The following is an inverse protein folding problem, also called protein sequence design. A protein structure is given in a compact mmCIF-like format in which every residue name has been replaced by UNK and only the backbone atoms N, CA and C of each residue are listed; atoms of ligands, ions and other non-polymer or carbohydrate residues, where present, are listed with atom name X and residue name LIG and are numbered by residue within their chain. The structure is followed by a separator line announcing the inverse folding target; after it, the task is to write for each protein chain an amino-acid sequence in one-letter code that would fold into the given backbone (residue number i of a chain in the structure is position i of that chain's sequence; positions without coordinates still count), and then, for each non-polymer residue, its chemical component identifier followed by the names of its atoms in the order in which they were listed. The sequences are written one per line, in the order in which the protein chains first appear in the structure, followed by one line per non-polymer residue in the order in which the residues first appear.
data_IF_086157323399
#
_entry.id   IF_086157323399
#
_cell.length_a   1.000
_cell.length_b   1.000
_cell.length_c   1.000
_cell.angle_alpha   90.00
_cell.angle_beta   90.00
_cell.angle_gamma   90.00
#
_symmetry.space_group_name_H-M   'P 1'
#
loop_
_entity.id
_entity.type
_entity.pdbx_description
1 polymer ?
#
# COMPACT_ATOMS: atom_id res chain seq x y z
N UNK A 1 -47.75 -36.30 -21.71
CA UNK A 1 -46.63 -36.46 -20.91
C UNK A 1 -44.89 -36.43 -21.46
N UNK A 2 -44.94 -35.16 -22.11
CA UNK A 2 -43.15 -36.06 -23.02
C UNK A 2 -42.86 -34.42 -23.61
N UNK A 3 -43.17 -33.03 -22.48
CA UNK A 3 -42.40 -31.85 -23.01
C UNK A 3 -41.83 -31.49 -21.61
N UNK A 4 -41.94 -32.01 -20.62
CA UNK A 4 -41.60 -31.79 -18.55
C UNK A 4 -40.21 -32.15 -18.47
N UNK A 5 -40.23 -33.41 -19.03
CA UNK A 5 -38.13 -33.43 -19.13
C UNK A 5 -37.40 -32.49 -19.81
N UNK A 6 -37.55 -31.65 -20.43
CA UNK A 6 -37.12 -30.81 -21.23
C UNK A 6 -36.47 -29.13 -20.30
N UNK A 7 -37.84 -29.01 -19.41
CA UNK A 7 -37.49 -28.03 -18.69
C UNK A 7 -36.61 -28.06 -17.47
N UNK A 8 -36.54 -29.68 -16.63
CA UNK A 8 -35.55 -29.71 -15.46
C UNK A 8 -33.88 -29.50 -16.50
N UNK A 9 -34.04 -30.05 -17.67
CA UNK A 9 -32.23 -30.06 -17.96
C UNK A 9 -31.94 -28.73 -17.75
N UNK A 10 -32.76 -27.93 -17.98
CA UNK A 10 -32.72 -26.07 -18.38
C UNK A 10 -32.07 -25.24 -17.11
N UNK A 11 -32.13 -26.02 -15.79
CA UNK A 11 -31.99 -25.76 -13.97
C UNK A 11 -30.57 -26.37 -14.00
N UNK A 12 -30.44 -26.99 -14.48
CA UNK A 12 -29.08 -27.65 -13.52
C UNK A 12 -27.95 -26.99 -14.21
N UNK A 13 -27.83 -25.98 -15.76
CA UNK A 13 -26.50 -25.22 -15.80
C UNK A 13 -26.27 -24.19 -15.50
N UNK A 14 -27.33 -23.53 -14.37
CA UNK A 14 -27.21 -22.49 -13.77
C UNK A 14 -26.19 -22.39 -12.20
N UNK A 15 -25.97 -23.46 -11.70
CA UNK A 15 -25.16 -23.66 -10.28
C UNK A 15 -24.10 -24.17 -10.29
N UNK A 16 -23.38 -23.88 -11.49
CA UNK A 16 -21.57 -24.10 -11.67
C UNK A 16 -21.04 -22.46 -11.85
N UNK A 17 -21.68 -21.54 -11.53
CA UNK A 17 -21.01 -20.05 -10.74
C UNK A 17 -21.48 -20.01 -9.90
N UNK A 18 -21.20 -20.52 -8.71
CA UNK A 18 -20.78 -20.31 -7.41
C UNK A 18 -19.47 -20.16 -7.53
N UNK A 19 -19.07 -18.84 -8.57
CA UNK A 19 -17.76 -18.14 -8.47
C UNK A 19 -17.47 -18.12 -6.95
N UNK A 20 -16.09 -18.83 -6.61
CA UNK A 20 -15.19 -18.73 -4.95
C UNK A 20 -15.01 -17.52 -4.93
N UNK A 21 -16.15 -16.46 -4.40
CA UNK A 21 -15.71 -15.23 -3.96
C UNK A 21 -14.44 -15.80 -3.11
N UNK A 22 -12.88 -16.25 -3.23
CA UNK A 22 -12.32 -16.27 -2.69
C UNK A 22 -12.57 -14.34 -1.68
N UNK A 23 -12.34 -14.87 -0.44
CA UNK A 23 -12.59 -13.71 0.67
C UNK A 23 -11.18 -13.33 -0.27
N UNK A 24 -11.11 -12.29 -1.02
CA UNK A 24 -10.01 -10.96 -0.86
C UNK A 24 -9.70 -10.78 0.36
N UNK A 25 -9.11 -11.18 1.33
CA UNK A 25 -8.95 -10.41 2.86
C UNK A 25 -8.18 -8.67 1.60
N UNK A 26 -8.75 -8.13 2.40
CA UNK A 26 -8.45 -6.74 1.13
C UNK A 26 -7.30 -6.33 2.35
N UNK A 27 -5.98 -7.07 1.46
CA UNK A 27 -4.73 -6.49 1.78
C UNK A 27 -5.04 -4.60 1.53
N UNK A 28 -4.49 -3.82 2.37
CA UNK A 28 -4.44 -2.67 2.42
C UNK A 28 -3.34 -1.99 1.50
N UNK A 29 -3.68 -2.25 0.29
CA UNK A 29 -2.48 -1.45 -0.48
C UNK A 29 -1.92 -0.17 -0.31
N UNK A 30 -0.66 -0.02 -0.18
CA UNK A 30 0.11 1.17 -0.10
C UNK A 30 -0.73 2.28 -0.69
N UNK A 31 -1.23 3.36 0.00
CA UNK A 31 -1.59 4.35 -1.11
C UNK A 31 -0.68 5.88 -0.58
N UNK A 32 -0.89 6.77 -1.61
CA UNK A 32 -0.20 7.70 -2.17
C UNK A 32 -1.41 8.97 -1.90
N UNK A 33 -1.32 9.66 -1.13
CA UNK A 33 -2.11 11.31 -1.61
C UNK A 33 -0.76 12.43 -1.70
N UNK A 34 -0.66 13.08 -3.09
CA UNK A 34 0.45 14.19 -2.55
C UNK A 34 -0.52 15.24 -4.12
N UNK A 35 0.52 16.10 -4.19
CA UNK A 35 0.19 17.32 -4.66
C UNK A 35 0.83 16.72 -6.54
N UNK A 36 1.95 16.22 -6.41
CA UNK A 36 2.96 16.19 -7.33
C UNK A 36 3.60 14.76 -6.84
N UNK A 37 3.36 14.38 -8.28
CA UNK A 37 4.49 12.65 -8.78
C UNK A 37 5.37 13.20 -10.16
N UNK A 38 6.61 12.61 -9.61
CA UNK A 38 7.65 12.76 -10.47
C UNK A 38 8.28 11.11 -10.47
N UNK A 39 8.64 10.65 -12.03
CA UNK A 39 9.10 9.44 -11.84
C UNK A 39 10.61 9.83 -12.84
N UNK A 40 11.52 8.96 -11.62
CA UNK A 40 12.49 8.97 -12.61
C UNK A 40 13.40 7.37 -12.73
N UNK A 41 13.30 7.75 -14.69
CA UNK A 41 13.61 6.04 -14.78
C UNK A 41 14.39 4.82 -14.79
N UNK A 42 15.80 6.45 -14.81
CA UNK A 42 17.07 6.06 -14.49
C UNK A 42 17.40 5.42 -13.18
N UNK A 43 17.14 5.76 -12.02
CA UNK A 43 16.86 5.32 -10.76
C UNK A 43 15.80 4.12 -10.34
N UNK A 44 14.99 3.89 -11.19
CA UNK A 44 13.72 3.42 -10.89
C UNK A 44 12.91 3.72 -9.19
N UNK A 45 12.82 5.33 -9.52
CA UNK A 45 12.33 6.13 -8.33
C UNK A 45 10.87 6.57 -8.71
N UNK A 46 10.28 6.47 -7.55
CA UNK A 46 9.04 7.76 -7.52
C UNK A 46 8.72 8.73 -5.93
N UNK A 47 8.79 9.85 -6.72
CA UNK A 47 9.20 11.04 -5.70
C UNK A 47 7.27 11.86 -5.51
N UNK A 48 7.26 12.26 -4.60
CA UNK A 48 6.03 12.29 -4.28
C UNK A 48 5.76 13.51 -3.23
N UNK A 49 5.76 14.88 -3.91
CA UNK A 49 6.08 16.02 -3.11
C UNK A 49 4.94 17.04 -3.18
N UNK A 50 4.37 17.81 -2.25
CA UNK A 50 3.50 18.44 -1.30
C UNK A 50 2.39 17.80 -0.74
N UNK A 51 2.30 17.77 0.76
CA UNK A 51 0.72 17.74 1.67
C UNK A 51 1.25 16.13 1.55
N UNK A 52 2.31 15.50 1.47
CA UNK A 52 2.29 14.01 1.45
C UNK A 52 1.57 13.14 2.61
N UNK A 53 0.61 12.26 2.31
CA UNK A 53 -0.02 11.32 2.81
C UNK A 53 0.33 9.45 2.16
N UNK A 54 0.56 8.82 3.16
CA UNK A 54 0.99 7.44 3.27
C UNK A 54 0.65 6.40 4.09
N UNK A 55 -0.11 5.74 3.69
CA UNK A 55 -0.79 4.63 4.25
C UNK A 55 -0.72 3.11 3.91
N UNK A 56 -0.26 2.47 4.88
CA UNK A 56 -0.12 0.96 4.18
C UNK A 56 -0.92 0.01 5.48
N UNK A 57 -0.86 -0.85 5.62
CA UNK A 57 -1.26 -1.44 6.99
C UNK A 57 -0.20 -1.96 8.47
N UNK A 58 0.84 -0.95 8.20
CA UNK A 58 1.50 -1.11 9.40
C UNK A 58 2.21 0.21 9.80
N UNK A 59 1.68 0.93 8.62
CA UNK A 59 2.26 2.30 8.82
C UNK A 59 1.60 3.41 7.95
N UNK A 60 1.52 4.81 8.77
CA UNK A 60 0.58 6.22 8.82
C UNK A 60 1.35 7.41 8.75
N UNK A 61 1.63 7.86 7.17
CA UNK A 61 2.29 9.25 7.33
C UNK A 61 1.43 9.92 7.43
N UNK A 62 1.51 11.37 7.65
CA UNK A 62 0.54 12.41 7.29
C UNK A 62 1.40 13.82 7.43
N UNK A 63 0.80 14.99 6.51
CA UNK A 63 1.32 16.13 6.23
C UNK A 63 3.18 16.02 5.81
N UNK A 64 3.77 14.77 5.05
CA UNK A 64 5.03 15.02 4.97
C UNK A 64 5.65 15.36 3.70
N UNK A 65 6.92 16.69 3.70
CA UNK A 65 6.95 17.75 2.10
C UNK A 65 7.21 16.68 1.17
N UNK A 66 8.07 15.51 1.27
CA UNK A 66 7.85 14.41 0.73
C UNK A 66 8.29 13.10 0.69
N UNK A 67 8.14 12.07 -0.11
CA UNK A 67 8.52 10.59 -0.30
C UNK A 67 8.79 10.43 -1.46
N UNK A 68 10.09 9.49 -1.29
CA UNK A 68 11.04 9.02 -2.39
C UNK A 68 11.04 7.74 -2.18
N UNK A 69 9.86 7.00 -3.13
CA UNK A 69 10.04 5.35 -2.93
C UNK A 69 11.37 4.79 -3.87
N UNK A 70 11.75 3.75 -3.83
CA UNK A 70 12.59 2.72 -4.76
C UNK A 70 12.19 1.31 -5.02
N UNK A 71 11.38 2.07 -6.38
CA UNK A 71 10.73 0.24 -6.91
C UNK A 71 11.33 -1.15 -6.77
N UNK A 72 13.02 -1.11 -6.62
CA UNK A 72 13.22 -2.35 -6.77
C UNK A 72 13.57 -2.40 -5.35
N UNK A 73 13.78 -1.56 -4.53
CA UNK A 73 13.38 -2.32 -2.88
C UNK A 73 12.55 -1.68 -2.02
N UNK A 74 11.24 -1.53 -2.65
CA UNK A 74 10.12 -1.00 -1.66
C UNK A 74 10.64 0.23 -0.37
N UNK A 75 11.65 0.56 -0.37
CA UNK A 75 12.12 1.41 0.24
C UNK A 75 11.39 3.07 0.05
N UNK A 76 10.72 3.47 1.56
CA UNK A 76 10.44 5.11 0.85
C UNK A 76 11.61 5.63 2.12
N UNK A 77 12.06 6.75 1.25
CA UNK A 77 13.14 7.95 2.34
C UNK A 77 11.80 9.27 2.30
N UNK A 78 11.50 9.55 3.78
CA UNK A 78 10.36 10.69 4.03
C UNK A 78 11.43 11.91 4.34
N UNK A 79 10.98 12.81 3.93
CA UNK A 79 11.44 14.68 4.68
C UNK A 79 10.54 15.33 4.83
N UNK A 80 10.68 15.84 5.98
CA UNK A 80 9.79 16.99 6.24
C UNK A 80 8.36 16.54 7.06
N UNK A 81 9.08 15.28 8.32
CA UNK A 81 7.56 14.62 8.45
C UNK A 81 7.45 15.24 9.76
N UNK A 82 5.51 15.60 9.57
CA UNK A 82 5.41 15.61 10.68
C UNK A 82 4.84 15.03 11.79
N UNK A 83 3.73 13.74 11.54
CA UNK A 83 3.16 13.44 12.04
C UNK A 83 3.60 12.19 11.22
N UNK A 84 3.13 10.74 12.21
CA UNK A 84 3.15 9.40 11.89
C UNK A 84 3.02 7.91 13.21
N UNK A 85 2.25 7.01 12.43
CA UNK A 85 1.90 6.23 13.26
C UNK A 85 2.48 4.87 12.72
N UNK A 86 2.97 3.78 13.36
CA UNK A 86 3.49 2.22 12.93
C UNK A 86 3.23 1.57 14.38
N UNK A 87 2.71 0.39 13.47
CA UNK A 87 2.12 -1.13 14.08
C UNK A 87 3.88 -1.65 13.91
N UNK A 88 4.52 -1.30 14.76
CA UNK A 88 6.49 -1.68 14.79
C UNK A 88 6.92 -1.08 16.02
N UNK A 89 8.65 -1.19 15.75
CA UNK A 89 9.42 -0.75 16.49
C UNK A 89 10.11 0.59 15.51
N UNK A 90 10.35 1.43 16.61
CA UNK A 90 10.77 2.47 15.90
C UNK A 90 12.04 2.32 16.38
N UNK A 91 13.52 2.57 15.62
CA UNK A 91 14.89 2.82 15.97
C UNK A 91 15.57 3.94 15.70
N UNK A 92 15.69 4.73 16.21
CA UNK A 92 16.46 5.87 15.93
C UNK A 92 17.95 5.66 16.36
N UNK A 93 19.07 6.40 15.76
CA UNK A 93 20.29 6.06 15.27
C UNK A 93 20.74 7.88 15.82
N UNK A 94 21.91 7.86 16.98
CA UNK A 94 22.79 8.31 17.09
C UNK A 94 22.13 10.17 16.92
N UNK A 95 21.91 10.81 17.79
CA UNK A 95 22.08 12.92 17.18
C UNK A 95 21.42 13.10 15.94
N UNK A 96 20.17 11.80 15.72
CA UNK A 96 19.06 12.06 14.77
C UNK A 96 18.80 13.31 14.33
N UNK A 97 18.68 14.18 13.96
CA UNK A 97 18.03 15.71 13.68
C UNK A 97 16.63 15.05 13.04
N UNK A 98 15.44 14.64 13.87
CA UNK A 98 14.59 13.87 13.49
C UNK A 98 13.56 14.37 12.04
N UNK A 99 14.34 14.33 11.45
CA UNK A 99 14.02 15.22 10.05
C UNK A 99 13.62 14.05 9.03
N UNK A 100 14.54 12.81 9.10
CA UNK A 100 14.42 11.74 7.60
C UNK A 100 13.94 10.23 8.36
N UNK A 101 12.74 10.18 7.81
CA UNK A 101 12.00 8.75 8.04
C UNK A 101 12.68 7.67 7.17
N UNK A 102 13.21 6.49 7.14
CA UNK A 102 13.34 5.68 6.51
C UNK A 102 12.79 4.40 6.82
N UNK A 103 11.76 3.98 5.71
CA UNK A 103 10.86 2.17 6.23
C UNK A 103 11.01 1.94 4.79
N UNK A 104 11.03 0.47 4.55
CA UNK A 104 10.36 -0.83 3.50
C UNK A 104 8.93 -1.16 3.84
N UNK A 105 8.49 -0.98 2.92
CA UNK A 105 6.78 -1.36 2.91
C UNK A 105 6.58 -2.86 3.45
N UNK A 106 5.71 -2.53 4.33
CA UNK A 106 5.50 -4.38 4.66
C UNK A 106 5.93 -4.76 5.97
N UNK A 107 7.88 -4.01 6.35
CA UNK A 107 8.63 -4.07 7.34
C UNK A 107 7.76 -3.84 8.92
N UNK A 108 8.20 -4.32 9.92
CA UNK A 108 7.70 -3.57 11.20
C UNK A 108 8.33 -2.55 12.01
N UNK A 109 9.96 -2.51 10.74
CA UNK A 109 10.95 -1.76 11.53
C UNK A 109 11.13 -0.09 10.90
N UNK A 110 11.14 0.69 11.15
CA UNK A 110 11.44 2.22 10.98
C UNK A 110 12.21 2.88 11.50
N UNK A 111 12.95 3.49 10.84
CA UNK A 111 14.15 4.48 11.14
C UNK A 111 14.55 5.54 11.23
N UNK A 112 14.55 6.37 12.21
CA UNK A 112 14.08 8.06 12.25
C UNK A 112 15.84 8.73 12.33
N UNK A 113 16.38 9.16 11.29
CA UNK A 113 17.78 9.72 11.40
C UNK A 113 17.71 11.39 11.09
#
# INVERSE_FOLDING_TARGET
MKNWILLIGLLIGVNSFAQDKSIENEKNEPSFKCDIVKFDSKKNTMEFQGNVNFKSDIIELKNADKIVLNNNTNEIIVTGLGEFTIDGAIQIKDKAEKNILKYTIGERIAYLE
#
